data_IF_188432070323
#
_entry.id   IF_188432070323
#
_cell.length_a   1.000
_cell.length_b   1.000
_cell.length_c   1.000
_cell.angle_alpha   90.00
_cell.angle_beta   90.00
_cell.angle_gamma   90.00
#
_symmetry.space_group_name_H-M   'P 1'
#
loop_
_entity.id
_entity.type
_entity.pdbx_description
1 polymer ?
#
# COMPACT_ATOMS: atom_id res chain seq x y z
N UNK A 1 64.81 -5.81 -31.22
CA UNK A 1 63.81 -6.51 -30.87
C UNK A 1 63.69 -5.71 -29.48
N UNK A 2 62.67 -4.95 -28.75
CA UNK A 2 62.41 -3.91 -27.81
C UNK A 2 61.44 -4.00 -27.45
N UNK A 3 60.44 -4.80 -26.77
CA UNK A 3 59.36 -5.01 -26.43
C UNK A 3 59.40 -4.03 -25.45
N UNK A 4 58.51 -2.72 -26.03
CA UNK A 4 57.71 -1.71 -25.24
C UNK A 4 56.65 -2.20 -24.75
N UNK A 5 56.98 -2.45 -23.64
CA UNK A 5 55.73 -3.21 -22.82
C UNK A 5 55.32 -1.94 -21.81
N UNK A 6 54.65 -0.96 -22.58
CA UNK A 6 53.89 -0.12 -21.66
C UNK A 6 52.87 -0.67 -20.45
N UNK A 7 52.84 -0.90 -19.94
CA UNK A 7 52.23 -1.50 -18.93
C UNK A 7 51.52 0.02 -18.47
N UNK A 8 50.06 -0.03 -19.12
CA UNK A 8 49.18 1.10 -18.47
C UNK A 8 48.99 0.62 -17.64
N UNK A 9 49.10 2.11 -16.43
CA UNK A 9 48.67 1.80 -14.94
C UNK A 9 47.20 1.73 -14.77
N UNK A 10 46.69 0.20 -14.39
CA UNK A 10 45.51 0.18 -13.88
C UNK A 10 45.29 1.88 -12.95
N UNK A 11 44.78 2.60 -13.19
CA UNK A 11 44.29 3.78 -12.54
C UNK A 11 43.30 3.27 -12.07
N UNK A 12 42.61 3.07 -10.77
CA UNK A 12 40.73 3.27 -10.61
C UNK A 12 40.49 4.52 -10.20
N UNK A 13 40.57 4.77 -11.99
CA UNK A 13 39.57 6.27 -12.07
C UNK A 13 38.95 6.58 -11.16
N UNK A 14 38.75 8.23 -11.02
CA UNK A 14 38.38 8.72 -10.61
C UNK A 14 36.32 8.88 -11.09
N UNK A 15 36.45 7.78 -12.20
CA UNK A 15 34.97 7.30 -12.56
C UNK A 15 34.55 6.69 -10.93
N UNK A 16 35.37 5.68 -10.68
CA UNK A 16 35.19 4.41 -9.65
C UNK A 16 34.53 5.28 -8.32
N UNK A 17 35.32 6.57 -7.73
CA UNK A 17 35.03 7.36 -6.83
C UNK A 17 33.28 8.17 -6.99
N UNK A 18 33.59 8.60 -7.86
CA UNK A 18 32.19 9.51 -8.56
C UNK A 18 31.41 8.30 -8.57
N UNK A 19 31.41 7.29 -8.76
CA UNK A 19 30.52 6.47 -8.84
C UNK A 19 29.58 5.96 -7.24
N UNK A 20 30.83 5.66 -6.32
CA UNK A 20 30.47 5.35 -4.95
C UNK A 20 29.84 6.34 -4.55
N UNK A 21 29.90 7.19 -4.88
CA UNK A 21 29.51 9.08 -3.77
C UNK A 21 27.85 9.25 -4.89
N UNK A 22 28.11 8.40 -5.88
CA UNK A 22 26.37 8.55 -6.01
C UNK A 22 25.81 7.59 -5.56
N UNK A 23 25.97 6.37 -5.87
CA UNK A 23 25.28 5.03 -4.91
C UNK A 23 25.08 5.56 -3.61
N UNK A 24 25.68 6.32 -2.84
CA UNK A 24 25.87 6.98 -1.64
C UNK A 24 25.04 7.92 -1.14
N UNK A 25 24.51 8.73 -2.11
CA UNK A 25 23.70 9.75 -1.83
C UNK A 25 22.07 8.98 -2.41
N UNK A 26 22.24 8.12 -3.35
CA UNK A 26 21.21 7.55 -3.40
C UNK A 26 20.44 6.71 -2.27
N UNK A 27 21.91 5.68 -1.42
CA UNK A 27 21.58 5.39 -0.39
C UNK A 27 20.77 5.94 0.50
N UNK A 28 21.46 7.25 0.65
CA UNK A 28 20.76 8.24 1.88
C UNK A 28 19.57 8.51 1.64
N UNK A 29 18.87 8.96 0.35
CA UNK A 29 18.06 9.37 -0.41
C UNK A 29 16.86 7.98 0.25
N UNK A 30 17.25 6.75 -0.04
CA UNK A 30 16.58 5.92 0.29
C UNK A 30 16.14 5.48 1.89
N UNK A 31 17.06 5.14 2.58
CA UNK A 31 17.28 5.45 4.39
C UNK A 31 16.43 6.62 4.77
N UNK A 32 16.66 7.98 3.88
CA UNK A 32 15.64 9.07 4.90
C UNK A 32 13.99 8.82 4.38
N UNK A 33 13.91 8.03 3.07
CA UNK A 33 12.54 8.23 2.25
C UNK A 33 11.95 6.79 3.00
N UNK A 34 12.72 5.86 3.62
CA UNK A 34 12.41 4.75 4.65
C UNK A 34 11.82 4.55 6.00
N UNK A 35 12.56 6.01 5.99
CA UNK A 35 11.87 6.40 7.75
C UNK A 35 10.88 7.04 8.21
N UNK A 36 10.85 8.22 7.08
CA UNK A 36 9.65 8.74 6.56
C UNK A 36 8.50 7.76 6.56
N UNK A 37 8.26 7.19 6.02
CA UNK A 37 7.86 6.33 5.09
C UNK A 37 6.80 5.21 6.26
N UNK A 38 8.21 4.49 6.99
CA UNK A 38 8.12 3.54 8.40
C UNK A 38 6.91 4.37 8.84
N UNK A 39 7.38 5.88 9.90
CA UNK A 39 6.89 6.40 10.73
C UNK A 39 5.36 6.61 10.32
N UNK A 40 5.17 7.53 8.95
CA UNK A 40 3.94 7.17 8.42
C UNK A 40 3.06 6.28 8.42
N UNK A 41 3.65 4.87 8.38
CA UNK A 41 2.62 3.59 8.27
C UNK A 41 2.34 3.39 10.02
N UNK A 42 3.38 3.52 10.96
CA UNK A 42 3.01 3.34 12.11
C UNK A 42 1.78 4.70 12.43
N UNK A 43 2.06 5.76 12.12
CA UNK A 43 1.03 6.66 12.23
C UNK A 43 -0.24 6.35 11.95
N UNK A 44 -0.98 6.30 10.46
CA UNK A 44 -1.86 5.25 9.72
C UNK A 44 -2.05 4.32 10.43
N UNK A 45 -1.42 3.73 11.28
CA UNK A 45 -1.76 2.19 11.49
C UNK A 45 -2.66 2.30 12.77
N UNK A 46 -1.88 3.41 13.74
CA UNK A 46 -2.66 4.06 15.07
C UNK A 46 -4.27 4.49 14.57
N UNK A 47 -3.81 5.50 13.70
CA UNK A 47 -5.23 6.28 13.36
C UNK A 47 -6.32 5.31 12.77
N UNK A 48 -6.08 4.34 12.21
CA UNK A 48 -7.31 3.30 11.39
C UNK A 48 -7.78 2.68 12.46
N UNK A 49 -6.68 1.83 13.67
CA UNK A 49 -6.97 0.28 14.03
C UNK A 49 -7.71 1.21 15.67
N UNK A 50 -7.02 2.59 15.83
CA UNK A 50 -7.16 3.18 17.70
C UNK A 50 -7.58 2.21 18.73
N UNK A 51 -8.46 2.08 18.91
CA UNK A 51 -8.60 1.29 20.42
C UNK A 51 -9.00 0.17 20.44
N UNK A 52 -8.82 -0.65 18.99
CA UNK A 52 -8.54 -2.26 18.29
C UNK A 52 -6.73 -2.70 18.52
N UNK A 53 -6.50 -1.49 18.80
CA UNK A 53 -4.69 -1.73 18.51
C UNK A 53 -4.16 -1.99 20.10
N UNK A 54 -4.28 -2.80 20.33
CA UNK A 54 -3.66 -3.04 22.16
C UNK A 54 -2.18 -3.17 21.98
N UNK A 55 -2.00 -4.25 21.00
CA UNK A 55 -0.62 -4.60 20.72
C UNK A 55 0.54 -4.05 19.61
N UNK A 56 1.51 -4.26 20.11
CA UNK A 56 2.72 -3.22 18.78
C UNK A 56 2.33 -4.07 17.33
N UNK A 57 1.81 -3.01 16.37
CA UNK A 57 1.81 -3.76 14.76
C UNK A 57 1.66 -3.09 14.06
N UNK A 58 1.75 -2.85 12.98
CA UNK A 58 2.37 -2.29 12.02
C UNK A 58 1.23 -2.30 10.78
N UNK A 59 0.82 -2.12 10.43
CA UNK A 59 -0.26 -2.98 9.00
C UNK A 59 0.60 -3.44 7.94
N UNK A 60 0.28 -4.03 7.72
CA UNK A 60 1.49 -4.79 6.07
C UNK A 60 3.17 -4.56 6.32
N UNK A 61 3.29 -4.57 7.67
CA UNK A 61 5.10 -5.23 8.12
C UNK A 61 5.16 -6.97 8.45
N UNK A 62 5.51 -7.59 7.11
CA UNK A 62 5.65 -8.60 7.70
C UNK A 62 7.64 -9.32 6.57
N UNK A 63 7.31 -10.59 6.82
CA UNK A 63 8.62 -10.94 6.48
C UNK A 63 8.49 -10.65 4.47
N UNK A 64 7.23 -11.28 4.16
CA UNK A 64 6.78 -11.14 2.88
C UNK A 64 6.68 -10.26 2.09
N UNK A 65 6.38 -8.73 3.11
CA UNK A 65 6.24 -7.43 2.27
C UNK A 65 7.14 -6.52 1.81
N UNK A 66 7.05 -5.48 0.74
CA UNK A 66 7.39 -4.93 -0.01
C UNK A 66 8.45 -4.10 1.13
N UNK A 67 7.63 -3.64 2.33
CA UNK A 67 8.61 -2.74 3.04
C UNK A 67 9.89 -4.01 4.29
N UNK A 68 9.28 -4.59 4.08
CA UNK A 68 10.49 -5.74 4.84
C UNK A 68 11.58 -5.93 4.06
N UNK A 69 11.21 -5.89 2.83
CA UNK A 69 12.75 -5.99 1.47
C UNK A 69 13.01 -4.31 1.59
N UNK A 70 12.42 -3.98 1.48
CA UNK A 70 13.21 -2.64 1.36
C UNK A 70 14.07 -2.15 2.48
N UNK A 71 13.83 -2.69 3.70
CA UNK A 71 14.50 -2.37 4.95
C UNK A 71 15.64 -3.16 4.28
N UNK A 72 15.53 -4.54 3.82
CA UNK A 72 16.67 -5.62 3.36
C UNK A 72 18.10 -5.13 2.65
N UNK A 73 16.79 -4.85 1.44
CA UNK A 73 17.81 -3.70 0.03
C UNK A 73 18.94 -2.39 0.61
N UNK A 74 18.15 -2.09 1.49
CA UNK A 74 18.49 -0.69 1.88
C UNK A 74 20.24 -1.14 3.00
N UNK A 75 19.62 -2.12 3.87
CA UNK A 75 20.89 -2.66 4.67
C UNK A 75 21.85 -3.33 3.69
N UNK A 76 22.13 -3.66 2.75
CA UNK A 76 22.53 -4.68 1.78
C UNK A 76 23.31 -3.31 0.96
N UNK A 77 22.92 -2.65 0.43
CA UNK A 77 23.13 -1.25 -0.13
C UNK A 77 24.55 -0.84 0.32
N UNK A 78 24.27 -0.20 1.61
CA UNK A 78 25.19 0.60 2.92
C UNK A 78 26.09 -0.98 2.69
N UNK A 79 26.35 -1.88 3.14
CA UNK A 79 27.26 -3.44 3.33
C UNK A 79 27.91 -3.45 1.69
N UNK A 80 27.06 -2.97 0.71
CA UNK A 80 27.84 -3.00 -0.78
C UNK A 80 29.06 -1.73 -0.92
N UNK A 81 28.58 -0.45 -0.35
CA UNK A 81 29.68 0.47 -0.37
C UNK A 81 30.76 0.16 0.83
N UNK A 82 30.36 -0.33 2.01
CA UNK A 82 31.50 -1.12 2.71
C UNK A 82 33.06 -1.40 1.85
N UNK A 83 31.93 -3.23 1.13
CA UNK A 83 32.56 -4.01 1.01
C UNK A 83 33.46 -3.73 -0.33
N UNK A 84 32.46 -2.48 -1.32
CA UNK A 84 33.51 -2.10 -2.39
C UNK A 84 34.62 -1.30 -2.10
N UNK A 85 34.13 -0.29 -1.20
CA UNK A 85 35.52 0.77 -0.97
C UNK A 85 36.66 0.10 -0.26
N UNK A 86 36.30 -1.07 0.88
CA UNK A 86 37.26 -2.28 1.18
C UNK A 86 38.10 -2.67 0.44
N UNK A 87 37.33 -3.24 -0.69
CA UNK A 87 38.44 -4.01 -1.45
C UNK A 87 39.18 -2.86 -2.52
N UNK A 88 38.34 -1.59 -2.79
CA UNK A 88 39.56 -0.83 -3.46
C UNK A 88 40.59 -0.24 -2.75
N UNK A 89 40.53 -0.16 -1.42
CA UNK A 89 41.36 0.14 -0.76
C UNK A 89 42.82 -1.09 -0.68
N UNK A 90 42.06 -2.53 -0.11
CA UNK A 90 43.24 -3.46 -0.76
C UNK A 90 43.88 -3.34 -1.63
N UNK A 91 43.66 -3.62 -2.95
CA UNK A 91 44.04 -3.07 -4.09
C UNK A 91 45.20 -1.58 -3.95
N UNK A 92 44.80 -0.66 -3.60
CA UNK A 92 45.95 0.10 -3.75
C UNK A 92 46.71 0.57 -3.09
N UNK A 93 46.89 0.01 -1.52
CA UNK A 93 48.32 0.25 -0.24
C UNK A 93 49.14 -0.63 -1.36
N UNK A 94 49.34 -1.83 -1.73
CA UNK A 94 50.13 -2.06 -2.52
C UNK A 94 50.80 -1.01 -4.03
N UNK A 95 50.09 0.00 -3.76
CA UNK A 95 50.84 0.91 -4.52
C UNK A 95 51.46 2.12 -4.23
N UNK A 96 52.44 2.47 -3.65
CA UNK A 96 53.17 3.63 -2.39
C UNK A 96 53.28 4.94 -3.76
N UNK A 97 51.97 5.30 -4.00
CA UNK A 97 51.96 6.41 -4.83
C UNK A 97 51.22 7.77 -4.21
N UNK A 98 52.05 9.16 -3.95
CA UNK A 98 51.59 10.03 -2.96
C UNK A 98 50.30 10.81 -3.15
N UNK A 99 50.18 10.63 -4.50
CA UNK A 99 48.95 10.76 -5.51
C UNK A 99 46.97 10.59 -5.43
N UNK A 100 47.62 9.07 -4.54
CA UNK A 100 46.73 8.47 -4.32
C UNK A 100 45.73 8.65 -2.85
N UNK A 101 46.66 9.42 -2.16
CA UNK A 101 46.57 9.54 -0.23
C UNK A 101 45.10 10.57 -0.47
N UNK A 102 44.50 11.36 -1.32
CA UNK A 102 43.00 11.95 -1.23
C UNK A 102 42.17 10.69 -1.74
N UNK A 103 42.80 9.81 -2.61
CA UNK A 103 41.25 8.81 -2.72
C UNK A 103 41.80 7.68 -1.90
N UNK A 104 42.34 7.81 -1.39
CA UNK A 104 42.34 6.68 -0.02
C UNK A 104 41.42 7.24 1.02
N UNK A 105 41.73 8.51 1.40
CA UNK A 105 40.86 9.31 2.21
C UNK A 105 39.75 9.25 1.98
N UNK A 106 39.12 9.77 0.77
CA UNK A 106 37.80 9.75 0.31
C UNK A 106 37.03 7.95 0.66
N UNK A 107 37.55 7.18 0.40
CA UNK A 107 37.46 6.02 0.48
C UNK A 107 37.21 5.04 2.35
N UNK A 108 37.96 5.72 2.97
CA UNK A 108 37.95 5.29 4.35
C UNK A 108 36.62 6.54 5.05
N UNK A 109 36.81 7.61 3.89
CA UNK A 109 35.69 8.63 4.77
C UNK A 109 34.35 7.84 4.35
N UNK A 110 33.76 7.48 2.96
CA UNK A 110 32.90 6.34 2.35
C UNK A 110 32.35 4.59 3.51
N UNK A 111 33.58 4.31 3.66
CA UNK A 111 33.53 3.47 5.38
C UNK A 111 33.01 3.69 6.06
N UNK A 112 33.51 4.67 6.95
CA UNK A 112 33.07 5.00 7.87
C UNK A 112 31.33 5.66 7.92
N UNK A 113 31.39 6.75 6.71
CA UNK A 113 29.88 7.26 7.03
C UNK A 113 28.81 6.26 6.50
N UNK A 114 29.28 5.05 5.72
CA UNK A 114 28.30 4.18 5.54
C UNK A 114 28.15 3.19 6.54
N UNK A 115 29.43 3.30 7.38
CA UNK A 115 29.12 2.17 9.02
C UNK A 115 28.00 3.38 9.76
N UNK A 116 28.29 4.75 9.95
CA UNK A 116 27.48 5.30 10.36
C UNK A 116 26.04 5.69 10.32
N UNK A 117 25.57 5.51 8.73
CA UNK A 117 24.72 5.83 8.17
C UNK A 117 23.74 4.40 8.49
N UNK A 118 24.00 3.08 8.04
CA UNK A 118 23.38 2.26 8.51
C UNK A 118 23.27 1.38 9.84
N UNK A 119 23.77 2.11 10.75
CA UNK A 119 23.55 2.06 12.05
C UNK A 119 22.48 2.96 12.25
N UNK A 120 22.78 4.04 11.48
CA UNK A 120 21.34 5.60 12.21
C UNK A 120 20.43 4.85 11.87
N UNK A 121 20.23 4.61 10.56
CA UNK A 121 19.10 3.96 9.79
C UNK A 121 18.15 3.21 10.35
N UNK A 122 19.16 2.08 11.40
CA UNK A 122 18.86 0.90 11.73
C UNK A 122 17.99 1.55 13.46
N UNK A 123 18.94 2.27 14.21
CA UNK A 123 18.30 2.77 15.43
C UNK A 123 17.13 3.78 15.23
N UNK A 124 16.83 4.99 14.14
CA UNK A 124 16.30 4.99 13.45
C UNK A 124 14.78 4.16 13.19
N UNK A 125 14.48 3.46 12.60
CA UNK A 125 13.59 2.68 12.96
C UNK A 125 12.99 2.07 14.16
N UNK A 126 13.70 1.54 14.80
CA UNK A 126 13.99 1.36 15.92
C UNK A 126 13.23 2.51 17.06
N UNK A 127 13.55 3.19 16.75
CA UNK A 127 13.69 4.65 17.64
C UNK A 127 12.03 4.93 17.43
N UNK A 128 11.36 5.46 16.14
CA UNK A 128 9.64 5.29 15.58
C UNK A 128 9.25 4.30 16.31
N UNK A 129 9.67 2.40 16.07
CA UNK A 129 8.94 1.48 16.67
C UNK A 129 8.70 1.57 18.06
N UNK A 130 9.74 2.11 19.03
CA UNK A 130 9.74 2.18 20.29
C UNK A 130 8.64 3.38 20.78
N UNK A 131 9.05 4.58 20.15
CA UNK A 131 8.36 5.50 20.22
C UNK A 131 6.93 5.81 20.07
N UNK A 132 6.59 5.24 18.64
CA UNK A 132 5.47 4.55 18.44
C UNK A 132 4.33 4.50 19.28
N UNK A 133 4.80 3.03 19.86
CA UNK A 133 4.06 2.10 20.88
C UNK A 133 4.45 2.57 22.04
N UNK A 134 4.58 3.78 22.61
CA UNK A 134 5.05 3.97 23.89
C UNK A 134 3.90 4.62 24.71
N UNK A 135 2.46 4.45 24.46
CA UNK A 135 1.43 4.71 25.40
C UNK A 135 1.40 3.24 26.08
N UNK A 136 0.35 3.76 27.26
CA UNK A 136 0.41 2.39 28.28
C UNK A 136 -0.16 0.81 27.95
N UNK A 137 -1.03 1.07 27.10
CA UNK A 137 -2.10 0.24 26.15
C UNK A 137 -0.76 -0.66 25.72
N UNK A 138 0.14 -0.41 24.82
CA UNK A 138 1.37 -1.15 24.30
C UNK A 138 2.08 -1.95 25.27
N UNK A 139 2.30 -1.28 26.53
CA UNK A 139 3.55 -1.70 27.25
C UNK A 139 3.39 -3.48 27.94
N UNK A 140 2.37 -3.29 28.51
CA UNK A 140 1.95 -5.13 28.87
C UNK A 140 1.63 -5.83 28.08
N UNK A 141 0.69 -5.53 27.18
CA UNK A 141 -0.37 -6.63 26.11
C UNK A 141 0.21 -7.81 25.20
N UNK A 142 1.73 -7.62 24.93
CA UNK A 142 2.01 -8.75 24.59
C UNK A 142 2.19 -10.37 25.51
N UNK A 143 1.94 -9.73 27.01
CA UNK A 143 1.63 -10.84 27.82
C UNK A 143 0.07 -11.39 28.32
N UNK A 144 -0.29 -9.83 28.34
CA UNK A 144 -2.02 -10.04 28.54
C UNK A 144 -2.83 -9.87 27.86
N UNK A 145 -2.51 -10.42 26.34
CA UNK A 145 -3.15 -10.65 25.24
C UNK A 145 -4.45 -10.47 25.32
N UNK A 146 -4.83 -12.07 25.96
CA UNK A 146 -6.08 -12.38 26.46
C UNK A 146 -7.14 -11.38 27.45
N UNK A 147 -6.52 -10.76 28.28
CA UNK A 147 -7.16 -9.97 29.58
C UNK A 147 -7.62 -8.85 29.11
N UNK A 148 -6.38 -7.92 27.99
CA UNK A 148 -6.53 -6.71 27.08
C UNK A 148 -8.19 -7.09 26.24
N UNK A 149 -7.74 -8.33 25.29
CA UNK A 149 -8.96 -8.59 24.46
C UNK A 149 -10.39 -8.74 25.09
N UNK A 150 -10.88 -9.50 25.97
CA UNK A 150 -11.36 -9.86 26.78
C UNK A 150 -12.34 -8.23 27.61
N UNK A 151 -11.34 -7.65 27.94
CA UNK A 151 -11.61 -5.81 28.84
C UNK A 151 -12.12 -5.21 27.12
N UNK A 152 -11.71 -5.15 26.04
CA UNK A 152 -12.31 -4.53 24.68
C UNK A 152 -13.92 -5.35 24.39
N UNK A 153 -14.08 -6.96 24.75
CA UNK A 153 -15.25 -7.61 24.20
C UNK A 153 -16.58 -7.27 25.23
N UNK A 154 -15.67 -6.86 26.42
CA UNK A 154 -16.87 -6.52 27.33
C UNK A 154 -17.33 -5.10 27.55
N UNK A 155 -16.30 -4.47 26.94
CA UNK A 155 -16.34 -2.51 26.58
C UNK A 155 -17.49 -2.62 25.74
N UNK A 156 -17.55 -3.30 24.07
CA UNK A 156 -17.97 -3.35 22.48
C UNK A 156 -19.23 -4.12 22.89
N UNK A 157 -19.13 -5.50 24.14
CA UNK A 157 -20.58 -6.10 23.68
C UNK A 157 -20.90 -6.68 22.51
N UNK A 158 -19.66 -7.03 21.39
CA UNK A 158 -20.18 -7.54 20.13
C UNK A 158 -21.24 -8.41 19.99
N UNK A 159 -21.90 -8.41 18.96
CA UNK A 159 -23.03 -9.46 18.46
C UNK A 159 -22.90 -11.12 18.93
N UNK A 160 -23.16 -11.70 19.10
CA UNK A 160 -23.34 -13.23 19.38
C UNK A 160 -24.33 -13.84 17.97
N UNK A 161 -24.51 -13.16 17.08
CA UNK A 161 -25.03 -13.94 16.03
C UNK A 161 -23.86 -13.57 14.96
N UNK A 162 -23.65 -14.02 14.69
CA UNK A 162 -22.59 -14.29 13.18
C UNK A 162 -22.59 -15.79 12.97
N UNK A 163 -22.66 -15.91 11.31
CA UNK A 163 -22.67 -16.87 10.25
C UNK A 163 -21.55 -17.61 10.25
N UNK A 164 -21.57 -19.48 10.46
CA UNK A 164 -20.65 -20.06 10.66
C UNK A 164 -19.45 -20.01 8.93
N UNK A 165 -20.16 -19.69 8.26
CA UNK A 165 -19.54 -19.86 7.04
C UNK A 165 -20.07 -18.48 6.32
N UNK A 166 -18.99 -17.49 5.07
CA UNK A 166 -19.21 -16.43 4.26
C UNK A 166 -18.98 -17.57 2.66
N UNK A 167 -19.58 -17.49 2.08
CA UNK A 167 -19.73 -17.84 0.45
C UNK A 167 -19.33 -16.64 -0.34
N UNK A 168 -19.37 -16.47 -1.39
CA UNK A 168 -19.40 -15.61 -2.28
C UNK A 168 -19.87 -16.24 -3.41
N UNK A 169 -20.56 -15.80 -4.33
CA UNK A 169 -20.82 -16.09 -5.65
C UNK A 169 -19.41 -15.51 -6.81
N UNK A 170 -18.61 -16.05 -6.92
CA UNK A 170 -17.06 -15.43 -7.35
C UNK A 170 -17.54 -15.33 -8.86
N UNK A 171 -18.21 -15.74 -9.74
CA UNK A 171 -18.43 -16.00 -11.35
C UNK A 171 -19.28 -14.54 -11.40
N UNK A 172 -20.71 -14.26 -10.20
CA UNK A 172 -20.94 -13.11 -10.81
C UNK A 172 -20.61 -11.97 -10.52
N UNK A 173 -19.68 -11.75 -9.18
CA UNK A 173 -18.65 -10.08 -9.21
C UNK A 173 -17.86 -10.42 -9.94
N UNK A 174 -17.07 -10.95 -10.49
CA UNK A 174 -16.36 -11.31 -11.98
C UNK A 174 -16.51 -10.74 -12.65
N UNK A 175 -17.63 -10.62 -13.16
CA UNK A 175 -18.43 -9.90 -13.99
C UNK A 175 -18.49 -8.85 -14.03
N UNK A 176 -18.36 -7.99 -12.92
CA UNK A 176 -18.27 -6.87 -12.84
C UNK A 176 -17.13 -5.95 -12.14
N UNK A 177 -16.68 -6.36 -11.22
CA UNK A 177 -15.26 -6.25 -10.74
C UNK A 177 -14.75 -7.31 -11.14
N UNK A 178 -13.51 -7.58 -11.72
CA UNK A 178 -12.46 -8.92 -11.85
C UNK A 178 -11.59 -9.02 -11.22
N UNK A 179 -11.04 -7.63 -9.94
CA UNK A 179 -10.24 -7.66 -8.94
C UNK A 179 -10.43 -8.32 -7.33
N UNK A 180 -11.95 -8.01 -7.39
CA UNK A 180 -12.70 -8.09 -6.06
C UNK A 180 -12.47 -9.33 -5.78
N UNK A 181 -12.87 -10.32 -6.55
CA UNK A 181 -12.64 -11.94 -6.27
C UNK A 181 -12.10 -12.09 -5.41
N UNK A 182 -10.50 -11.50 -5.30
CA UNK A 182 -9.38 -12.40 -4.81
C UNK A 182 -9.03 -11.46 -3.79
N UNK A 183 -9.40 -10.20 -3.46
CA UNK A 183 -9.58 -9.38 -2.25
C UNK A 183 -10.34 -10.00 -1.39
N UNK A 184 -11.61 -9.88 -1.69
CA UNK A 184 -12.60 -10.86 -0.85
C UNK A 184 -12.21 -12.02 -0.44
N UNK A 185 -12.21 -13.11 -1.40
CA UNK A 185 -11.26 -14.75 -1.21
C UNK A 185 -10.17 -14.27 0.08
N UNK A 186 -9.55 -13.28 0.41
CA UNK A 186 -8.46 -12.83 1.35
C UNK A 186 -9.65 -13.35 2.96
N UNK A 187 -10.45 -11.79 2.34
CA UNK A 187 -11.27 -11.64 3.63
C UNK A 187 -12.17 -13.07 4.04
N UNK A 188 -12.71 -13.73 2.85
CA UNK A 188 -13.61 -15.10 3.14
C UNK A 188 -12.57 -16.13 3.70
N UNK A 189 -11.11 -16.35 3.17
CA UNK A 189 -10.61 -17.65 4.29
C UNK A 189 -9.95 -16.99 5.77
N UNK A 190 -9.88 -15.57 5.70
CA UNK A 190 -9.91 -15.36 6.93
C UNK A 190 -10.60 -15.45 8.28
N UNK A 191 -12.16 -15.40 8.15
CA UNK A 191 -13.05 -15.33 8.16
C UNK A 191 -13.68 -16.94 8.52
N UNK A 192 -13.45 -17.63 7.61
CA UNK A 192 -14.02 -19.17 7.57
C UNK A 192 -12.83 -20.05 8.22
N UNK A 193 -11.87 -19.62 7.82
CA UNK A 193 -10.43 -20.83 8.26
C UNK A 193 -9.68 -20.07 9.56
N UNK A 194 -9.37 -18.98 9.82
CA UNK A 194 -8.58 -18.13 10.28
C UNK A 194 -8.64 -17.87 11.93
N UNK A 195 -9.61 -16.67 11.62
CA UNK A 195 -10.48 -16.45 13.19
C UNK A 195 -10.66 -16.93 14.30
N UNK A 196 -11.33 -17.68 14.09
CA UNK A 196 -12.08 -18.52 15.35
C UNK A 196 -10.92 -20.13 15.49
N UNK A 197 -10.33 -20.14 14.65
CA UNK A 197 -9.37 -21.52 14.68
C UNK A 197 -8.30 -21.88 16.30
N UNK A 198 -8.93 -22.66 16.55
CA UNK A 198 -8.05 -23.27 18.10
C UNK A 198 -6.64 -23.43 18.03
N UNK A 199 -6.13 -24.10 16.42
CA UNK A 199 -4.80 -24.79 16.65
C UNK A 199 -3.84 -23.34 15.68
N UNK A 200 -4.56 -22.17 15.49
CA UNK A 200 -3.91 -21.16 15.25
C UNK A 200 -3.66 -19.84 16.60
N UNK A 201 -2.00 -19.67 17.11
CA UNK A 201 -1.89 -18.95 18.09
C UNK A 201 -2.84 -17.59 18.21
N UNK A 202 -3.34 -17.17 19.74
CA UNK A 202 -3.99 -16.05 19.65
C UNK A 202 -3.63 -14.26 18.90
N UNK A 203 -2.38 -14.43 19.17
CA UNK A 203 -1.15 -14.00 18.48
C UNK A 203 -1.39 -13.14 17.04
N UNK A 204 -1.50 -14.49 16.19
CA UNK A 204 -1.61 -14.56 14.99
C UNK A 204 -3.26 -14.36 14.51
N UNK A 205 -4.11 -14.71 15.37
CA UNK A 205 -5.43 -14.54 15.06
C UNK A 205 -5.97 -13.14 15.17
N UNK A 206 -5.41 -12.86 15.91
CA UNK A 206 -5.36 -11.21 16.43
C UNK A 206 -4.87 -10.48 15.61
N UNK A 207 -3.62 -10.78 15.18
CA UNK A 207 -2.72 -9.55 13.73
C UNK A 207 -3.78 -9.77 12.32
N UNK A 208 -3.93 -11.06 12.14
CA UNK A 208 -5.21 -10.99 11.30
C UNK A 208 -6.66 -10.52 11.05
N UNK A 209 -7.07 -10.02 12.48
CA UNK A 209 -8.33 -9.76 12.63
C UNK A 209 -8.05 -8.08 12.98
N UNK A 210 -7.23 -7.40 13.12
CA UNK A 210 -6.28 -6.40 13.20
C UNK A 210 -5.86 -5.99 11.38
N UNK A 211 -5.27 -6.91 10.64
CA UNK A 211 -5.46 -6.48 9.16
C UNK A 211 -6.38 -6.08 8.45
N UNK A 212 -7.39 -7.48 8.74
CA UNK A 212 -8.97 -6.96 8.00
C UNK A 212 -9.71 -5.73 8.33
N UNK A 213 -9.45 -6.03 9.76
CA UNK A 213 -10.42 -4.72 10.30
C UNK A 213 -9.47 -3.07 9.40
N UNK A 214 -8.59 -3.46 9.63
CA UNK A 214 -7.34 -1.86 8.68
C UNK A 214 -8.05 -1.37 7.83
N UNK A 215 -7.62 -2.93 6.63
CA UNK A 215 -8.31 -2.79 5.37
C UNK A 215 -9.76 -1.81 4.80
N UNK A 216 -10.70 -3.05 5.84
CA UNK A 216 -12.25 -2.43 5.74
C UNK A 216 -12.54 -0.82 6.04
N UNK A 217 -11.69 -0.44 7.22
CA UNK A 217 -11.27 1.10 7.55
C UNK A 217 -10.51 2.29 6.91
N UNK A 218 -9.98 1.87 6.51
CA UNK A 218 -9.10 2.11 5.22
C UNK A 218 -9.88 2.32 3.93
N UNK A 219 -10.56 1.19 3.15
CA UNK A 219 -11.30 1.51 2.64
C UNK A 219 -11.95 2.46 2.32
N UNK A 220 -13.27 2.04 3.58
CA UNK A 220 -14.27 3.60 3.93
C UNK A 220 -13.65 4.69 4.16
N UNK A 221 -12.82 5.02 4.75
CA UNK A 221 -12.40 6.55 4.71
C UNK A 221 -11.41 6.99 3.82
N UNK A 222 -10.67 6.28 2.80
CA UNK A 222 -10.28 6.84 1.44
C UNK A 222 -11.73 6.83 0.51
N UNK A 223 -12.76 5.95 0.45
CA UNK A 223 -13.72 6.06 -0.57
C UNK A 223 -14.51 7.78 -0.21
N UNK A 224 -14.53 7.94 1.42
CA UNK A 224 -15.27 8.84 1.83
C UNK A 224 -14.21 10.41 1.54
N UNK A 225 -13.03 9.93 1.68
CA UNK A 225 -12.21 10.92 1.05
C UNK A 225 -12.11 11.80 -0.44
N UNK A 226 -12.14 10.77 -1.29
CA UNK A 226 -12.31 10.37 -2.76
C UNK A 226 -13.58 11.13 -3.54
N UNK A 227 -14.72 10.71 -2.75
CA UNK A 227 -16.51 11.26 -2.36
C UNK A 227 -16.11 12.90 -2.65
N UNK A 228 -15.83 13.37 -1.07
CA UNK A 228 -15.40 14.72 -0.80
C UNK A 228 -14.93 15.50 -1.77
N UNK A 229 -13.52 14.93 -2.34
CA UNK A 229 -12.71 15.90 -3.63
C UNK A 229 -13.89 15.66 -4.75
N UNK A 230 -14.29 14.74 -5.48
CA UNK A 230 -14.93 14.58 -6.65
C UNK A 230 -15.91 15.67 -6.38
N UNK A 231 -16.91 15.94 -5.04
CA UNK A 231 -18.12 16.49 -4.67
C UNK A 231 -17.46 18.19 -4.61
N UNK A 232 -16.31 18.37 -4.01
CA UNK A 232 -15.47 19.48 -4.35
C UNK A 232 -15.41 20.20 -5.81
N UNK A 233 -14.55 19.36 -6.71
CA UNK A 233 -14.46 19.54 -7.60
C UNK A 233 -15.57 19.88 -8.72
N UNK A 234 -16.28 18.79 -8.41
CA UNK A 234 -17.81 19.45 -9.20
C UNK A 234 -18.64 20.54 -8.54
N UNK A 235 -18.35 20.67 -7.30
CA UNK A 235 -18.98 22.56 -7.29
C UNK A 235 -17.45 23.30 -7.59
N UNK A 236 -16.69 23.28 -7.87
CA UNK A 236 -15.78 24.16 -8.76
C UNK A 236 -15.77 24.28 -10.14
N UNK A 237 -16.34 23.07 -10.85
CA UNK A 237 -16.81 22.58 -11.94
C UNK A 237 -18.13 23.22 -12.59
N UNK A 238 -18.95 23.68 -12.04
CA UNK A 238 -20.71 23.92 -11.70
C UNK A 238 -21.31 22.84 -12.00
N UNK A 239 -21.34 21.75 -11.77
CA UNK A 239 -21.29 20.55 -12.21
C UNK A 239 -22.75 20.06 -10.98
N UNK A 240 -23.03 20.30 -9.93
CA UNK A 240 -23.86 20.30 -8.94
C UNK A 240 -24.68 21.46 -9.19
N UNK A 241 -25.42 21.68 -9.75
CA UNK A 241 -26.79 22.80 -9.61
C UNK A 241 -27.33 23.52 -8.45
N UNK A 242 -27.09 24.47 -8.13
CA UNK A 242 -28.45 25.57 -8.62
C UNK A 242 -28.81 26.10 -9.70
N UNK A 243 -29.98 25.53 -10.07
CA UNK A 243 -30.99 25.78 -11.22
C UNK A 243 -30.84 24.83 -12.44
N UNK A 244 -31.16 23.41 -12.52
CA UNK A 244 -31.01 23.17 -13.44
C UNK A 244 -32.39 23.34 -14.75
N UNK A 245 -33.57 24.52 -13.89
CA UNK A 245 -34.34 25.25 -14.73
C UNK A 245 -33.73 26.29 -15.21
N UNK A 246 -32.85 27.21 -14.38
CA UNK A 246 -32.58 28.67 -14.97
C UNK A 246 -31.18 28.85 -15.72
N UNK A 247 -30.58 27.81 -16.23
CA UNK A 247 -29.14 28.18 -16.30
C UNK A 247 -29.07 28.04 -17.83
N UNK A 248 -30.43 27.64 -18.98
CA UNK A 248 -30.75 27.93 -20.52
C UNK A 248 -31.13 29.07 -20.75
N UNK A 249 -31.90 29.85 -20.11
CA UNK A 249 -32.64 30.89 -20.28
C UNK A 249 -31.53 32.29 -20.92
N UNK A 250 -30.17 32.21 -20.37
CA UNK A 250 -29.40 33.13 -20.95
C UNK A 250 -28.20 32.75 -21.80
N UNK A 251 -28.41 31.71 -22.00
CA UNK A 251 -27.06 31.10 -23.55
C UNK A 251 -27.52 31.52 -24.69
N UNK A 252 -26.27 32.43 -25.40
CA UNK A 252 -26.65 32.22 -26.92
C UNK A 252 -27.26 31.21 -27.71
N UNK A 253 -27.87 31.24 -28.73
CA UNK A 253 -27.98 30.10 -29.58
C UNK A 253 -26.53 29.34 -30.07
N UNK A 254 -25.58 30.16 -30.24
CA UNK A 254 -24.38 29.48 -30.32
C UNK A 254 -23.97 28.84 -29.50
N UNK A 255 -23.89 29.48 -28.13
CA UNK A 255 -23.31 28.27 -26.67
C UNK A 255 -24.35 27.33 -26.38
N UNK A 256 -25.36 27.32 -26.69
CA UNK A 256 -26.48 25.87 -26.90
C UNK A 256 -25.89 25.06 -27.56
N UNK A 257 -25.40 25.26 -29.12
CA UNK A 257 -25.15 24.35 -29.82
C UNK A 257 -24.13 24.01 -30.21
N UNK A 258 -22.69 24.77 -29.42
CA UNK A 258 -21.60 24.11 -28.71
C UNK A 258 -21.52 23.12 -27.69
N UNK A 259 -22.13 23.41 -26.83
CA UNK A 259 -22.52 22.45 -25.56
C UNK A 259 -23.22 21.45 -25.94
N UNK A 260 -23.92 21.29 -26.69
CA UNK A 260 -24.80 20.06 -27.62
C UNK A 260 -23.81 19.09 -28.44
N UNK A 261 -23.40 19.81 -29.47
CA UNK A 261 -21.95 19.38 -29.83
C UNK A 261 -20.98 18.41 -28.86
N UNK A 262 -20.54 19.31 -28.44
CA UNK A 262 -19.47 18.52 -27.33
C UNK A 262 -20.03 17.60 -26.47
N UNK A 263 -21.72 17.35 -26.11
CA UNK A 263 -22.20 16.21 -25.11
C UNK A 263 -22.39 15.43 -26.38
N UNK A 264 -22.79 15.55 -27.96
CA UNK A 264 -22.63 14.76 -29.03
C UNK A 264 -21.46 14.20 -28.75
N UNK A 265 -20.30 14.80 -29.32
CA UNK A 265 -18.94 13.86 -29.35
C UNK A 265 -18.21 13.07 -28.69
N UNK A 266 -18.61 13.75 -27.21
CA UNK A 266 -18.66 12.82 -25.87
C UNK A 266 -19.11 11.45 -26.12
N UNK A 267 -20.77 11.68 -26.28
CA UNK A 267 -21.31 10.04 -26.88
C UNK A 267 -20.56 9.40 -28.05
N UNK A 268 -20.49 10.02 -28.83
CA UNK A 268 -19.63 9.21 -30.24
C UNK A 268 -18.66 8.85 -29.71
N UNK A 269 -17.80 9.35 -28.90
CA UNK A 269 -16.45 8.61 -28.49
C UNK A 269 -16.94 7.69 -27.70
N UNK A 270 -17.79 7.82 -26.63
CA UNK A 270 -18.05 6.40 -25.66
C UNK A 270 -18.69 5.52 -26.57
N UNK A 271 -19.26 5.75 -27.45
CA UNK A 271 -20.17 4.84 -28.61
C UNK A 271 -18.90 4.13 -29.50
N UNK A 272 -18.27 4.72 -29.87
CA UNK A 272 -16.98 4.30 -31.00
C UNK A 272 -16.06 3.23 -29.88
N UNK A 273 -15.55 3.61 -28.21
CA UNK A 273 -15.12 2.99 -27.49
C UNK A 273 -15.81 1.46 -26.98
N UNK A 274 -17.02 1.90 -26.76
CA UNK A 274 -18.12 0.50 -26.70
C UNK A 274 -17.71 -0.30 -27.61
N UNK A 275 -17.89 -0.10 -28.84
CA UNK A 275 -17.90 -0.88 -30.12
C UNK A 275 -16.62 -1.68 -30.07
N UNK A 276 -15.51 -0.83 -30.01
CA UNK A 276 -14.11 -1.59 -29.90
C UNK A 276 -13.71 -2.40 -29.16
N UNK A 277 -14.50 -2.37 -27.86
CA UNK A 277 -14.79 -2.75 -26.23
C UNK A 277 -15.26 -4.37 -26.67
N UNK A 278 -16.28 -4.49 -27.25
CA UNK A 278 -17.49 -5.62 -27.53
C UNK A 278 -16.70 -6.76 -28.82
N UNK A 279 -15.62 -6.44 -29.01
CA UNK A 279 -14.55 -7.09 -30.08
C UNK A 279 -14.00 -7.75 -29.39
N UNK A 280 -13.36 -7.08 -28.17
CA UNK A 280 -11.40 -7.45 -27.75
C UNK A 280 -11.54 -8.91 -26.86
N UNK A 281 -10.87 -9.65 -27.14
CA UNK A 281 -10.36 -10.66 -26.10
C UNK A 281 -10.76 -10.52 -24.81
N UNK A 282 -11.22 -11.00 -23.59
CA UNK A 282 -11.47 -10.89 -22.00
C UNK A 282 -10.14 -10.58 -21.98
N UNK A 283 -8.88 -11.26 -21.95
CA UNK A 283 -7.52 -11.43 -21.27
C UNK A 283 -6.57 -9.84 -22.16
N UNK A 284 -6.99 -9.58 -23.45
CA UNK A 284 -6.60 -8.23 -24.16
C UNK A 284 -7.62 -7.01 -23.44
N UNK A 285 -8.58 -7.26 -23.17
CA UNK A 285 -9.56 -6.07 -22.43
C UNK A 285 -8.79 -5.67 -21.16
N UNK A 286 -9.11 -7.00 -20.40
CA UNK A 286 -8.50 -6.83 -19.06
C UNK A 286 -6.96 -5.97 -19.25
N UNK A 287 -6.24 -6.23 -19.94
CA UNK A 287 -4.77 -6.14 -19.82
C UNK A 287 -4.59 -4.46 -20.15
N UNK A 288 -5.56 -4.10 -21.31
CA UNK A 288 -5.69 -2.76 -21.91
C UNK A 288 -6.29 -1.79 -20.50
N UNK A 289 -7.12 -2.44 -19.92
CA UNK A 289 -7.89 -1.30 -18.43
C UNK A 289 -7.10 -1.62 -17.62
N UNK A 290 -6.32 -2.41 -17.51
CA UNK A 290 -5.73 -2.38 -16.09
C UNK A 290 -4.22 -1.22 -16.50
N UNK A 291 -3.99 -1.46 -17.86
CA UNK A 291 -3.04 -0.06 -18.64
C UNK A 291 -3.57 1.40 -18.21
N UNK A 292 -5.11 1.36 -18.72
CA UNK A 292 -6.08 2.58 -18.25
C UNK A 292 -6.47 2.74 -16.74
N UNK A 293 -6.20 2.11 -16.00
CA UNK A 293 -7.03 2.52 -14.67
C UNK A 293 -5.16 2.78 -13.90
N UNK A 294 -4.41 1.87 -14.02
CA UNK A 294 -3.06 2.60 -13.96
C UNK A 294 -2.86 3.99 -14.64
N UNK A 295 -2.82 3.61 -15.85
CA UNK A 295 -2.48 5.39 -15.94
C UNK A 295 -3.62 6.66 -15.92
N UNK A 296 -4.52 6.79 -15.56
CA UNK A 296 -5.66 7.39 -15.25
C UNK A 296 -5.67 7.83 -13.79
N UNK A 297 -5.39 6.07 -13.12
CA UNK A 297 -5.85 6.44 -11.41
C UNK A 297 -4.37 7.20 -11.28
N UNK A 298 -3.41 6.85 -11.87
CA UNK A 298 -2.11 7.40 -11.45
C UNK A 298 -1.79 8.78 -11.66
N UNK A 299 -2.26 9.51 -12.06
CA UNK A 299 -2.44 10.29 -12.59
C UNK A 299 -3.35 11.61 -11.66
N UNK A 300 -4.37 10.77 -11.04
CA UNK A 300 -5.82 11.41 -10.57
C UNK A 300 -5.33 11.54 -8.94
N UNK A 301 -5.39 13.37 -8.62
CA UNK A 301 -5.00 13.36 -7.52
C UNK A 301 -5.87 12.36 -6.17
N UNK A 302 -7.26 12.45 -6.46
CA UNK A 302 -8.08 11.87 -5.68
C UNK A 302 -7.58 10.38 -5.31
N UNK A 303 -6.78 9.64 -5.97
CA UNK A 303 -6.60 8.07 -5.93
C UNK A 303 -4.98 8.29 -5.32
N UNK A 304 -4.11 9.25 -5.08
CA UNK A 304 -3.13 9.12 -5.02
C UNK A 304 -3.26 8.29 -3.47
N UNK A 305 -3.90 8.61 -2.78
CA UNK A 305 -3.63 7.86 -1.59
C UNK A 305 -3.99 6.57 -0.83
N UNK A 306 -4.45 5.39 -2.67
CA UNK A 306 -4.88 4.67 -2.19
C UNK A 306 -3.24 3.29 -3.27
N UNK A 307 -3.16 4.54 -3.93
CA UNK A 307 -2.34 3.72 -4.80
C UNK A 307 -1.59 2.72 -4.49
N UNK A 308 -0.57 1.90 -4.52
CA UNK A 308 0.38 0.79 -4.34
C UNK A 308 1.49 1.73 -3.70
N UNK A 309 1.98 1.85 -3.41
CA UNK A 309 3.51 2.33 -2.60
C UNK A 309 4.21 1.47 -1.85
N UNK A 310 5.42 0.74 -2.14
CA UNK A 310 6.32 -0.16 -2.23
C UNK A 310 6.70 0.39 -0.50
N UNK A 311 6.86 1.69 -0.01
CA UNK A 311 7.57 2.12 1.11
C UNK A 311 6.17 2.43 1.85
N UNK A 312 5.05 2.28 1.91
CA UNK A 312 4.22 2.57 2.80
C UNK A 312 3.53 1.11 2.96
N UNK A 313 3.23 0.91 3.81
CA UNK A 313 3.04 -0.84 4.52
C UNK A 313 1.47 -0.99 4.39
N UNK A 314 0.62 -0.04 4.65
CA UNK A 314 -0.59 0.04 4.25
C UNK A 314 -1.40 -0.04 3.38
N UNK A 315 -0.74 1.01 2.40
CA UNK A 315 -1.09 0.95 0.57
C UNK A 315 -0.75 -0.48 0.29
N UNK A 316 -1.55 -1.70 0.21
CA UNK A 316 -0.67 -2.68 -0.35
C UNK A 316 -2.39 -2.73 -1.35
N UNK A 317 -1.77 -3.50 -2.86
CA UNK A 317 -2.19 -4.03 -3.51
C UNK A 317 -4.11 -4.50 -3.19
N UNK A 318 -3.93 -4.92 -2.31
CA UNK A 318 -5.74 -5.61 -1.79
C UNK A 318 -6.48 -4.43 -1.78
N UNK A 319 -5.94 -3.47 -0.99
CA UNK A 319 -7.07 -2.16 -0.74
C UNK A 319 -7.33 -1.26 -2.58
N UNK A 320 -6.32 -1.31 -3.16
CA UNK A 320 -6.46 -1.06 -4.20
C UNK A 320 -6.99 -1.50 -5.19
N UNK A 321 -6.93 -2.78 -5.51
CA UNK A 321 -7.87 -3.46 -6.40
C UNK A 321 -9.63 -3.93 -5.91
N UNK A 322 -9.76 -3.04 -4.56
CA UNK A 322 -10.99 -3.06 -3.97
C UNK A 322 -11.99 -1.37 -5.18
N UNK A 323 -10.84 -0.87 -5.31
CA UNK A 323 -11.44 0.64 -5.97
C UNK A 323 -11.70 0.18 -7.21
N UNK A 324 -11.14 -0.74 -7.97
CA UNK A 324 -11.72 -0.98 -9.29
C UNK A 324 -13.11 -0.59 -9.70
N UNK A 325 -13.96 -1.00 -9.07
CA UNK A 325 -15.33 -0.70 -8.77
C UNK A 325 -15.89 -0.68 -7.29
N UNK A 326 -15.62 0.32 -6.49
CA UNK A 326 -16.79 0.68 -5.44
C UNK A 326 -17.96 -0.03 -5.41
N UNK A 327 -18.78 0.33 -6.22
CA UNK A 327 -20.43 0.05 -6.45
C UNK A 327 -20.55 -1.12 -6.82
N UNK A 328 -19.65 -2.53 -6.83
CA UNK A 328 -19.86 -3.78 -7.02
C UNK A 328 -20.91 -4.34 -6.37
N UNK A 329 -22.14 -5.00 -7.14
CA UNK A 329 -23.07 -5.86 -6.01
C UNK A 329 -22.28 -7.01 -5.77
N UNK A 330 -22.07 -7.92 -4.41
CA UNK A 330 -21.78 -8.96 -4.09
C UNK A 330 -22.25 -9.15 -3.37
N UNK A 331 -22.51 -10.39 -4.44
CA UNK A 331 -23.80 -11.59 -4.07
C UNK A 331 -22.61 -12.84 -3.49
N UNK A 332 -23.53 -12.83 -1.95
CA UNK A 332 -23.13 -14.12 -0.85
C UNK A 332 -24.26 -14.65 -0.36
N UNK A 333 -23.65 -15.46 0.42
CA UNK A 333 -24.49 -16.91 0.94
C UNK A 333 -24.27 -17.06 2.73
N UNK A 334 -24.89 -16.72 3.62
CA UNK A 334 -24.48 -16.72 5.09
C UNK A 334 -24.87 -18.31 5.62
N UNK A 335 -25.79 -19.28 4.90
CA UNK A 335 -26.10 -20.40 5.51
C UNK A 335 -26.10 -21.17 4.30
N UNK A 336 -24.32 -21.99 4.20
CA UNK A 336 -24.18 -22.48 3.39
C UNK A 336 -24.32 -22.72 1.69
N UNK A 337 -25.01 -21.41 1.49
CA UNK A 337 -25.61 -21.73 0.04
C UNK A 337 -26.84 -21.59 -0.59
N UNK A 338 -28.08 -21.94 0.96
CA UNK A 338 -29.21 -22.10 0.98
C UNK A 338 -30.05 -20.67 0.38
N UNK A 339 -29.57 -19.30 0.81
CA UNK A 339 -30.13 -18.09 0.72
C UNK A 339 -28.74 -17.11 0.00
N UNK A 340 -29.39 -16.55 -0.90
CA UNK A 340 -28.36 -15.60 -1.67
C UNK A 340 -28.90 -14.08 -1.32
N UNK A 341 -28.02 -13.93 -0.68
CA UNK A 341 -28.19 -11.88 -0.54
C UNK A 341 -27.41 -11.11 -1.37
N UNK A 342 -27.75 -9.75 -1.51
CA UNK A 342 -27.36 -9.07 -2.76
C UNK A 342 -26.82 -7.37 -2.07
N UNK A 343 -25.80 -7.30 -1.57
CA UNK A 343 -25.44 -5.89 -1.36
C UNK A 343 -24.81 -4.92 -1.98
N UNK A 344 -24.19 -3.70 -2.19
CA UNK A 344 -22.82 -2.83 -2.57
C UNK A 344 -21.89 -3.46 -2.08
N UNK A 345 -20.60 -3.42 -2.26
CA UNK A 345 -19.69 -3.68 -1.76
C UNK A 345 -18.77 -3.27 -0.73
N UNK A 346 -19.27 -1.40 -0.71
CA UNK A 346 -19.36 -1.10 0.57
C UNK A 346 -19.85 -1.60 1.82
N UNK A 347 -21.40 -1.99 2.04
CA UNK A 347 -21.90 -2.10 2.63
C UNK A 347 -21.71 -3.83 3.27
N UNK A 348 -21.28 -4.47 2.03
CA UNK A 348 -21.03 -6.31 2.54
C UNK A 348 -19.59 -6.05 2.95
N UNK A 349 -18.95 -4.76 2.85
CA UNK A 349 -17.91 -4.87 3.78
C UNK A 349 -18.02 -4.56 5.58
N UNK A 350 -18.79 -3.58 5.22
CA UNK A 350 -19.65 -3.30 6.91
C UNK A 350 -19.89 -4.47 7.73
N UNK A 351 -21.16 -4.75 6.73
CA UNK A 351 -21.56 -6.39 7.46
C UNK A 351 -20.56 -7.39 7.94
N UNK A 352 -19.71 -7.74 6.80
CA UNK A 352 -18.47 -8.48 6.83
C UNK A 352 -17.78 -8.41 8.16
N UNK A 353 -17.40 -7.56 8.30
CA UNK A 353 -16.31 -6.36 9.72
C UNK A 353 -17.53 -6.70 10.67
N UNK A 354 -18.99 -6.44 11.19
CA UNK A 354 -19.68 -7.04 12.51
C UNK A 354 -19.74 -8.62 12.71
N UNK A 355 -19.58 -9.09 11.41
CA UNK A 355 -19.37 -10.70 11.57
C UNK A 355 -18.18 -11.28 11.93
N UNK A 356 -16.87 -10.42 11.72
CA UNK A 356 -15.76 -10.46 11.71
C UNK A 356 -15.44 -10.46 13.27
N UNK A 357 -15.73 -9.36 13.88
CA UNK A 357 -15.92 -8.72 15.23
C UNK A 357 -16.62 -9.95 16.12
N UNK A 358 -17.91 -9.86 15.78
CA UNK A 358 -18.50 -11.16 16.35
C UNK A 358 -18.20 -12.47 16.66
N UNK A 359 -17.11 -12.95 15.52
CA UNK A 359 -16.70 -14.40 15.37
C UNK A 359 -15.12 -14.05 16.34
N UNK A 360 -14.93 -13.55 15.91
CA UNK A 360 -13.36 -13.11 16.96
C UNK A 360 -13.29 -13.52 18.28
N UNK A 361 -14.20 -12.53 18.55
CA UNK A 361 -14.77 -11.95 20.23
C UNK A 361 -15.40 -13.22 20.73
N UNK A 362 -15.94 -14.27 19.90
CA UNK A 362 -16.84 -15.47 20.26
C UNK A 362 -15.78 -16.91 20.64
N UNK A 363 -14.86 -16.49 19.66
CA UNK A 363 -13.39 -17.72 19.60
C UNK A 363 -12.43 -17.20 20.55
N UNK A 364 -12.47 -16.09 21.58
CA UNK A 364 -11.59 -16.15 22.81
C UNK A 364 -12.10 -16.69 23.71
#
# INVERSE_FOLDING_TARGET
MENNNSQQPAGVSLIWIIFLILIFIFALYRSVKLITNFKKSIIKTKEVLGQELVTKYVQGLHWKSNAFFNILINGLLWLALIIVSSILIGTRINRSNPEHQSALSTLYAIIVLSLIAIIATNLALLYFYIKGFNAVQYKNSAKNLDLELLSIRDSKKPSTDFPKEIKIDVTKINKLNPLAPKVLANFILAYNKKIANPNIPLQKRYFEYLNQLFKIRFFNESLDFIEQQQAQEHKILGFVGDNANSSTVNMSPIEKEIAWMDRMDKKVKLIQETNRLESMDKKEFAKKYDEYLYTVRSQDPAYQQIQKNNWLTYRDSDIEDLFYNPNTPIVYSLDSGESSKEKNLVDFLNEYKNYLEAKFFSGL
#
